data_IF_615909921618
#
_entry.id   IF_615909921618
#
_cell.length_a   1.000
_cell.length_b   1.000
_cell.length_c   1.000
_cell.angle_alpha   90.00
_cell.angle_beta   90.00
_cell.angle_gamma   90.00
#
_symmetry.space_group_name_H-M   'P 1'
#
loop_
_entity.id
_entity.type
_entity.pdbx_description
1 polymer ?
#
# COMPACT_ATOMS: atom_id res chain seq x y z
N UNK A 1 -54.02 -4.23 4.30
CA UNK A 1 -52.44 -3.62 3.30
C UNK A 1 -51.40 -2.99 4.62
N UNK A 2 -50.60 -3.93 4.83
CA UNK A 2 -49.46 -3.72 5.25
C UNK A 2 -48.13 -2.62 3.85
N UNK A 3 -47.92 -1.70 4.10
CA UNK A 3 -47.27 -0.39 3.26
C UNK A 3 -45.63 -1.88 3.67
N UNK A 4 -45.24 -2.45 2.45
CA UNK A 4 -43.88 -2.80 2.12
C UNK A 4 -42.78 -2.45 2.22
N UNK A 5 -42.26 -1.75 3.14
CA UNK A 5 -41.18 -1.03 3.22
C UNK A 5 -39.98 -1.00 2.66
N UNK A 6 -40.23 -0.07 1.68
CA UNK A 6 -38.87 -0.18 0.78
C UNK A 6 -37.62 -0.93 1.15
N UNK A 7 -37.11 -1.82 0.67
CA UNK A 7 -35.68 -2.39 1.06
C UNK A 7 -34.68 -0.99 1.40
N UNK A 8 -34.58 -1.28 3.14
CA UNK A 8 -34.01 -0.01 3.94
C UNK A 8 -32.18 -0.09 3.14
N UNK A 9 -31.74 -1.65 2.55
CA UNK A 9 -30.54 -1.51 2.23
C UNK A 9 -30.08 -2.02 1.16
N UNK A 10 -28.98 -1.38 0.26
CA UNK A 10 -28.63 -1.59 -0.99
C UNK A 10 -27.24 -2.11 -0.78
N UNK A 11 -26.63 -3.16 -1.37
CA UNK A 11 -26.07 -3.87 -1.59
C UNK A 11 -25.03 -3.93 -3.07
N UNK A 12 -23.73 -3.30 -3.63
CA UNK A 12 -23.40 -3.42 -4.30
C UNK A 12 -21.85 -4.58 -4.49
N UNK A 13 -21.85 -5.77 -4.76
CA UNK A 13 -20.88 -6.60 -4.67
C UNK A 13 -20.35 -7.16 -6.26
N UNK A 14 -19.26 -6.46 -6.75
CA UNK A 14 -18.49 -6.55 -7.99
C UNK A 14 -17.14 -7.14 -7.99
N UNK A 15 -16.90 -7.85 -8.76
CA UNK A 15 -15.11 -8.04 -9.31
C UNK A 15 -14.85 -6.68 -9.60
N UNK A 16 -13.68 -6.39 -9.19
CA UNK A 16 -12.93 -4.62 -9.60
C UNK A 16 -11.16 -5.15 -9.41
N UNK A 17 -10.87 -4.26 -10.67
CA UNK A 17 -9.28 -3.69 -10.65
C UNK A 17 -9.57 -2.82 -9.51
N UNK A 18 -8.23 -2.90 -8.74
CA UNK A 18 -7.97 -1.41 -7.91
C UNK A 18 -6.60 -0.94 -7.88
N UNK A 19 -6.33 0.09 -7.93
CA UNK A 19 -5.04 0.66 -8.52
C UNK A 19 -4.93 2.25 -7.65
N UNK A 20 -3.88 2.27 -7.60
CA UNK A 20 -3.06 3.67 -6.67
C UNK A 20 -2.61 4.24 -7.51
N UNK A 21 -3.27 5.67 -8.02
CA UNK A 21 -2.61 6.45 -9.22
C UNK A 21 -1.12 7.12 -8.63
N UNK A 22 -0.55 6.67 -10.23
CA UNK A 22 0.65 7.15 -10.24
C UNK A 22 1.76 6.41 -10.06
N UNK A 23 1.33 4.53 -10.05
CA UNK A 23 2.15 3.91 -9.17
C UNK A 23 1.79 3.10 -10.16
N UNK A 24 2.57 1.93 -10.81
CA UNK A 24 2.18 0.66 -11.14
C UNK A 24 1.30 -0.81 -11.15
N UNK A 25 1.31 -0.06 -9.32
CA UNK A 25 0.79 -1.18 -8.46
C UNK A 25 -0.96 -1.33 -8.65
N UNK A 26 -1.61 -2.53 -8.74
CA UNK A 26 -2.56 -2.85 -9.37
C UNK A 26 -3.51 -4.30 -8.95
N UNK A 27 -4.49 -4.55 -8.45
CA UNK A 27 -4.83 -5.71 -7.63
C UNK A 27 -6.19 -6.25 -8.41
N UNK A 28 -6.43 -7.07 -8.54
CA UNK A 28 -7.67 -8.10 -8.87
C UNK A 28 -8.29 -7.78 -7.37
N UNK A 29 -9.56 -7.42 -6.98
CA UNK A 29 -9.98 -7.68 -5.26
C UNK A 29 -11.55 -7.20 -6.06
N UNK A 30 -12.45 -8.28 -4.81
CA UNK A 30 -13.87 -8.05 -4.73
C UNK A 30 -14.12 -7.01 -3.82
N UNK A 31 -15.27 -5.69 -4.42
CA UNK A 31 -15.34 -4.93 -4.05
C UNK A 31 -16.94 -5.29 -3.42
N UNK A 32 -17.39 -4.77 -2.22
CA UNK A 32 -18.34 -4.62 -1.58
C UNK A 32 -18.73 -3.38 -1.35
N UNK A 33 -19.48 -2.84 -1.20
CA UNK A 33 -20.62 -1.50 -0.88
C UNK A 33 -21.43 -1.34 -0.34
N UNK A 34 -22.17 -1.06 0.36
CA UNK A 34 -23.28 -1.01 1.38
C UNK A 34 -24.02 0.13 1.43
N UNK A 35 -25.05 0.45 1.68
CA UNK A 35 -25.96 1.49 2.37
C UNK A 35 -26.83 0.99 2.47
N UNK A 36 -27.31 1.70 4.22
CA UNK A 36 -28.63 1.62 4.82
C UNK A 36 -28.77 3.12 5.08
N UNK A 37 -30.30 3.49 4.87
CA UNK A 37 -30.78 4.84 4.56
C UNK A 37 -31.14 4.88 6.42
N UNK A 38 -31.53 3.83 7.20
CA UNK A 38 -32.14 3.55 8.86
C UNK A 38 -31.54 3.08 9.66
N UNK A 39 -30.41 3.64 10.68
CA UNK A 39 -29.65 4.93 10.26
C UNK A 39 -29.10 5.02 8.87
N UNK A 40 -28.72 6.13 8.74
CA UNK A 40 -27.77 5.86 7.37
C UNK A 40 -26.36 5.78 7.82
N UNK A 41 -25.96 4.54 6.58
CA UNK A 41 -24.86 3.83 7.19
C UNK A 41 -23.97 2.97 5.96
N UNK A 42 -22.75 3.64 5.72
CA UNK A 42 -22.37 2.76 4.47
C UNK A 42 -20.76 2.17 4.50
N UNK A 43 -20.75 1.60 3.92
CA UNK A 43 -19.38 1.08 3.76
C UNK A 43 -18.87 0.51 2.05
N UNK A 44 -17.31 0.23 1.94
CA UNK A 44 -17.03 0.18 1.20
C UNK A 44 -15.92 -0.99 1.88
N UNK A 45 -15.98 -2.41 1.27
CA UNK A 45 -14.72 -3.07 1.36
C UNK A 45 -13.94 -3.95 0.12
N UNK A 46 -12.65 -3.99 0.05
CA UNK A 46 -12.16 -4.81 -0.57
C UNK A 46 -11.32 -5.60 -0.32
N UNK A 47 -11.49 -7.22 -0.84
CA UNK A 47 -11.27 -8.52 -0.44
C UNK A 47 -10.36 -8.75 -1.27
N UNK A 48 -8.98 -9.61 -1.01
CA UNK A 48 -8.45 -10.71 -2.11
C UNK A 48 -8.41 -11.68 -1.36
N UNK A 49 -8.14 -12.65 -2.11
CA UNK A 49 -8.22 -13.90 -1.53
C UNK A 49 -6.54 -14.50 -2.06
N UNK A 50 -5.53 -14.63 -1.26
CA UNK A 50 -3.98 -15.09 -0.85
C UNK A 50 -4.12 -16.29 -0.45
N UNK A 51 -2.74 -16.90 -0.32
CA UNK A 51 -1.77 -17.64 0.50
C UNK A 51 -0.82 -17.13 1.22
N UNK A 52 -0.95 -16.87 2.93
CA UNK A 52 -0.55 -16.70 3.44
C UNK A 52 0.74 -17.39 4.05
N UNK A 53 2.02 -16.99 4.10
CA UNK A 53 3.47 -17.82 4.51
C UNK A 53 2.86 -18.48 5.56
N UNK A 54 2.37 -18.01 6.45
CA UNK A 54 1.51 -19.03 7.86
C UNK A 54 0.09 -19.11 7.93
N UNK A 55 -0.17 -19.38 7.02
CA UNK A 55 -1.54 -20.06 6.95
C UNK A 55 -1.41 -21.54 6.67
N UNK A 56 -2.33 -22.46 7.41
CA UNK A 56 -2.24 -23.83 6.85
C UNK A 56 -3.63 -23.93 5.67
N UNK A 57 -4.31 -22.83 5.32
CA UNK A 57 -5.19 -22.49 4.15
C UNK A 57 -4.58 -21.75 3.51
N UNK A 58 -4.97 -22.14 2.04
CA UNK A 58 -4.37 -21.84 0.99
C UNK A 58 -5.35 -21.00 0.59
N UNK A 59 -5.76 -20.12 1.21
CA UNK A 59 -7.04 -19.09 0.38
C UNK A 59 -7.83 -18.26 1.38
N UNK A 60 -6.44 -17.30 2.71
CA UNK A 60 -7.16 -16.71 3.57
C UNK A 60 -7.69 -15.42 2.37
N UNK A 61 -8.92 -15.09 3.14
CA UNK A 61 -9.20 -13.64 2.67
C UNK A 61 -8.64 -12.58 3.49
N UNK A 62 -7.91 -11.58 3.25
CA UNK A 62 -7.93 -10.34 3.52
C UNK A 62 -8.62 -8.88 2.97
N UNK A 63 -8.99 -8.09 3.71
CA UNK A 63 -9.87 -7.03 3.32
C UNK A 63 -9.76 -5.96 4.18
N UNK A 64 -9.52 -5.19 2.80
CA UNK A 64 -9.45 -3.53 3.37
C UNK A 64 -11.04 -3.15 3.49
N UNK A 65 -11.11 -2.17 4.69
CA UNK A 65 -12.33 -2.03 4.90
C UNK A 65 -11.88 -0.11 5.01
N UNK A 66 -12.65 1.01 4.30
CA UNK A 66 -12.89 2.15 4.13
C UNK A 66 -13.52 2.51 4.65
N UNK A 67 -13.67 3.39 5.78
CA UNK A 67 -14.47 3.96 6.83
C UNK A 67 -15.12 5.00 6.12
N UNK A 68 -16.45 5.63 5.62
CA UNK A 68 -16.89 6.50 5.05
C UNK A 68 -16.45 7.79 5.49
N UNK A 69 -16.50 8.04 7.13
CA UNK A 69 -15.72 9.18 7.38
C UNK A 69 -14.35 9.49 7.48
N UNK A 70 -13.45 8.72 6.66
CA UNK A 70 -12.18 8.73 6.02
C UNK A 70 -12.08 9.44 5.03
N UNK A 71 -12.66 9.21 4.39
CA UNK A 71 -13.33 9.67 2.80
C UNK A 71 -13.09 11.71 2.73
N UNK A 72 -12.22 11.98 1.87
CA UNK A 72 -12.37 13.44 1.67
C UNK A 72 -12.92 13.82 0.21
N UNK A 73 -12.67 13.03 -0.31
CA UNK A 73 -13.49 13.15 -1.87
C UNK A 73 -13.54 12.01 -2.85
N UNK A 74 -14.38 12.01 -3.30
CA UNK A 74 -15.08 10.79 -4.23
C UNK A 74 -15.67 11.13 -5.70
N UNK A 75 -15.01 10.49 -6.65
CA UNK A 75 -15.55 10.89 -7.85
C UNK A 75 -15.45 9.98 -9.03
N UNK A 76 -16.77 9.59 -9.70
CA UNK A 76 -17.43 8.62 -10.38
C UNK A 76 -17.93 8.66 -11.66
N UNK A 77 -16.41 8.26 -12.51
CA UNK A 77 -16.64 8.24 -14.21
C UNK A 77 -17.47 7.19 -14.63
N UNK A 78 -18.32 7.72 -15.76
CA UNK A 78 -19.07 6.25 -15.91
C UNK A 78 -18.23 5.58 -16.79
N UNK A 79 -17.94 6.03 -18.13
CA UNK A 79 -16.72 5.58 -18.82
C UNK A 79 -15.56 6.77 -18.93
N UNK A 80 -14.79 5.94 -18.85
CA UNK A 80 -12.95 5.55 -18.01
C UNK A 80 -11.97 6.67 -19.26
N UNK A 81 -11.61 7.80 -19.08
CA UNK A 81 -11.15 8.06 -20.22
C UNK A 81 -9.44 7.66 -20.01
N UNK A 82 -8.09 7.30 -20.90
CA UNK A 82 -7.16 6.91 -20.72
C UNK A 82 -6.14 7.31 -19.46
N UNK A 83 -6.58 8.73 -19.23
CA UNK A 83 -5.87 9.28 -17.91
C UNK A 83 -6.23 8.45 -16.85
N UNK A 84 -7.13 8.24 -16.13
CA UNK A 84 -7.91 7.20 -15.54
C UNK A 84 -7.65 6.06 -15.68
N UNK A 85 -7.89 5.75 -17.09
CA UNK A 85 -7.44 3.72 -17.14
C UNK A 85 -6.88 3.79 -18.39
N UNK A 86 -5.28 3.23 -17.85
CA UNK A 86 -4.48 3.59 -18.62
C UNK A 86 -4.45 2.25 -19.87
N UNK A 87 -4.19 1.84 -20.89
CA UNK A 87 -4.13 0.97 -21.88
C UNK A 87 -3.48 -0.78 -21.03
N UNK A 88 -2.60 -0.65 -20.39
CA UNK A 88 -2.46 -1.68 -19.13
C UNK A 88 -3.04 -2.28 -18.71
N UNK A 89 -3.69 -1.38 -17.89
CA UNK A 89 -4.89 -1.30 -16.59
C UNK A 89 -6.21 -2.10 -17.64
N UNK A 90 -6.59 -1.22 -18.66
CA UNK A 90 -7.44 -1.55 -19.23
C UNK A 90 -7.80 -3.35 -20.12
N UNK A 91 -6.17 -3.75 -20.18
CA UNK A 91 -6.05 -4.98 -20.31
C UNK A 91 -6.09 -5.81 -19.30
N UNK A 92 -5.42 -5.64 -18.25
CA UNK A 92 -5.68 -6.34 -16.60
C UNK A 92 -7.03 -6.54 -16.93
N UNK A 93 -8.11 -5.68 -16.86
CA UNK A 93 -9.44 -5.55 -16.12
C UNK A 93 -10.48 -6.35 -17.41
N UNK A 94 -9.54 -6.76 -18.84
CA UNK A 94 -10.32 -7.56 -19.66
C UNK A 94 -9.82 -9.29 -19.18
N UNK A 95 -8.89 -9.40 -18.90
CA UNK A 95 -8.39 -10.54 -18.33
C UNK A 95 -8.98 -10.86 -16.96
N UNK A 96 -9.32 -10.18 -16.02
CA UNK A 96 -10.26 -10.12 -14.60
C UNK A 96 -11.44 -10.11 -15.05
N UNK A 97 -12.17 -9.52 -16.03
CA UNK A 97 -13.82 -9.68 -16.45
C UNK A 97 -13.68 -9.76 -17.61
N UNK A 98 -14.39 -10.60 -18.29
CA UNK A 98 -15.17 -10.98 -19.50
C UNK A 98 -16.05 -10.29 -19.95
N UNK A 99 -15.81 -10.01 -21.53
CA UNK A 99 -16.71 -9.36 -21.80
C UNK A 99 -16.48 -7.66 -21.67
N UNK A 100 -15.61 -7.13 -20.93
CA UNK A 100 -15.15 -5.72 -20.62
C UNK A 100 -14.67 -4.85 -21.41
N UNK A 101 -15.61 -4.28 -22.60
CA UNK A 101 -15.58 -3.26 -23.57
C UNK A 101 -15.28 -2.05 -22.85
N UNK A 102 -16.24 -1.19 -22.31
CA UNK A 102 -16.02 -0.13 -21.34
C UNK A 102 -15.76 0.13 -19.79
N UNK A 103 -15.37 0.75 -19.24
CA UNK A 103 -14.87 1.09 -17.54
C UNK A 103 -15.47 1.81 -17.16
N UNK A 104 -15.88 2.05 -16.13
CA UNK A 104 -16.31 2.93 -14.94
C UNK A 104 -14.98 3.11 -14.01
N UNK A 105 -14.95 3.99 -13.33
CA UNK A 105 -13.73 4.29 -12.46
C UNK A 105 -14.45 5.25 -11.50
N UNK A 106 -14.13 4.70 -9.99
CA UNK A 106 -14.31 5.48 -8.72
C UNK A 106 -13.06 5.93 -8.49
N UNK A 107 -12.75 6.92 -8.33
CA UNK A 107 -11.29 7.57 -7.53
C UNK A 107 -12.27 8.20 -6.18
N UNK A 108 -11.14 7.67 -5.00
CA UNK A 108 -11.14 7.91 -3.71
C UNK A 108 -9.86 8.74 -3.24
N UNK A 109 -10.08 9.53 -2.57
CA UNK A 109 -8.73 10.21 -1.57
C UNK A 109 -9.97 10.18 -0.36
N UNK A 110 -8.64 9.76 0.62
CA UNK A 110 -9.04 9.36 2.24
C UNK A 110 -8.22 10.19 3.05
N UNK A 111 -8.36 10.57 3.85
CA UNK A 111 -7.93 11.39 4.68
C UNK A 111 -6.53 10.36 5.71
N UNK A 112 -7.17 9.25 5.94
CA UNK A 112 -6.31 8.36 6.38
C UNK A 112 -6.20 6.92 5.70
N UNK A 113 -5.28 5.74 5.35
CA UNK A 113 -5.53 4.78 4.85
C UNK A 113 -6.88 3.82 5.47
N UNK A 114 -7.57 3.03 5.19
CA UNK A 114 -8.42 2.29 5.54
C UNK A 114 -7.79 1.08 6.69
N UNK A 115 -8.72 0.73 7.11
CA UNK A 115 -8.47 -1.15 8.01
C UNK A 115 -8.06 -2.12 7.72
N UNK A 116 -7.32 -2.58 7.42
CA UNK A 116 -6.86 -3.92 7.70
C UNK A 116 -7.52 -5.34 8.73
N UNK A 117 -8.90 -6.10 7.97
CA UNK A 117 -9.41 -7.51 8.61
C UNK A 117 -8.13 -8.08 8.01
N UNK A 118 -7.70 -8.82 8.84
CA UNK A 118 -6.71 -10.11 9.00
C UNK A 118 -7.00 -11.46 9.72
N UNK A 119 -6.42 -12.68 9.73
CA UNK A 119 -6.73 -13.52 10.77
C UNK A 119 -6.03 -13.27 11.92
N UNK A 120 -6.33 -13.56 13.14
CA UNK A 120 -6.52 -12.80 14.38
C UNK A 120 -4.75 -13.33 14.74
N UNK A 121 -4.28 -14.62 14.56
CA UNK A 121 -3.06 -15.09 14.08
C UNK A 121 -2.10 -14.28 13.66
N UNK A 122 -2.49 -13.61 13.00
CA UNK A 122 -1.31 -12.49 11.86
C UNK A 122 -0.58 -12.20 12.94
N UNK A 123 0.60 -11.48 13.19
CA UNK A 123 1.22 -10.31 13.52
C UNK A 123 1.93 -9.58 12.76
N UNK A 124 2.33 -10.27 11.33
CA UNK A 124 2.08 -9.64 10.17
C UNK A 124 1.86 -10.00 8.82
N UNK A 125 1.45 -9.74 7.68
CA UNK A 125 1.28 -10.10 6.57
C UNK A 125 2.35 -9.99 5.37
N UNK A 126 2.54 -11.53 5.36
CA UNK A 126 3.43 -11.80 3.92
C UNK A 126 2.49 -12.82 3.05
N UNK A 127 3.21 -13.17 1.71
CA UNK A 127 2.26 -14.27 0.95
C UNK A 127 3.28 -15.43 0.99
N UNK A 128 3.02 -16.54 0.89
CA UNK A 128 3.29 -18.03 1.02
C UNK A 128 4.33 -17.88 -0.77
N UNK A 129 4.02 -16.60 -1.77
CA UNK A 129 4.41 -16.58 -2.41
C UNK A 129 5.02 -15.22 -2.74
N UNK A 130 6.44 -14.56 -2.34
CA UNK A 130 6.94 -13.42 -2.67
C UNK A 130 6.80 -12.94 -3.74
N UNK A 131 6.74 -13.68 -4.67
CA UNK A 131 6.36 -12.80 -6.23
C UNK A 131 4.68 -12.83 -6.47
N UNK A 132 3.52 -12.67 -5.33
CA UNK A 132 2.47 -12.62 -5.52
C UNK A 132 2.34 -11.29 -6.10
N UNK A 133 2.42 -10.63 -7.05
CA UNK A 133 2.06 -9.50 -7.82
C UNK A 133 0.85 -8.77 -7.16
N UNK A 134 -0.48 -9.80 -7.13
CA UNK A 134 -1.62 -9.31 -7.00
C UNK A 134 -1.94 -8.98 -5.06
N UNK A 135 -1.46 -9.71 -4.31
CA UNK A 135 -0.97 -9.72 -2.82
C UNK A 135 0.49 -8.61 -2.23
N UNK A 136 1.18 -8.13 -3.25
CA UNK A 136 2.35 -7.00 -3.14
C UNK A 136 1.59 -5.70 -3.25
N UNK A 137 0.39 -5.78 -4.61
CA UNK A 137 0.20 -4.48 -5.24
C UNK A 137 -1.24 -4.37 -3.99
N UNK A 138 -2.37 -5.21 -3.47
CA UNK A 138 -3.06 -5.42 -2.18
C UNK A 138 -2.44 -3.96 -1.13
N UNK A 139 -1.16 -4.57 -0.49
CA UNK A 139 -0.72 -3.88 0.01
C UNK A 139 -0.17 -2.93 0.12
N UNK A 140 0.05 -2.54 -0.99
CA UNK A 140 0.17 -1.18 -1.28
C UNK A 140 -1.02 -0.33 -1.62
N UNK A 141 -2.19 -1.12 -1.72
CA UNK A 141 -3.24 -0.22 -1.98
C UNK A 141 -4.19 0.15 -0.50
N UNK A 142 -3.48 -0.82 0.31
CA UNK A 142 -3.80 -0.97 1.71
C UNK A 142 -3.82 0.60 2.45
N UNK A 143 -1.95 0.55 1.83
CA UNK A 143 -1.38 1.73 2.72
C UNK A 143 -1.43 3.01 2.03
N UNK A 144 -2.24 2.97 0.81
CA UNK A 144 -2.44 4.42 0.45
C UNK A 144 -3.84 5.34 0.98
N UNK A 145 -3.22 6.21 0.06
CA UNK A 145 -4.76 7.07 0.52
C UNK A 145 -5.58 8.00 -0.23
N UNK A 146 -5.05 7.36 -1.48
CA UNK A 146 -5.23 7.51 -2.89
C UNK A 146 -5.66 6.28 -3.89
N UNK A 147 -6.94 6.28 -4.52
CA UNK A 147 -7.59 4.63 -4.85
C UNK A 147 -8.22 4.41 -5.49
N UNK A 148 -7.78 4.38 -7.09
CA UNK A 148 -9.11 4.49 -8.42
C UNK A 148 -9.53 2.60 -8.21
N UNK A 149 -10.65 2.41 -8.39
CA UNK A 149 -11.61 1.27 -8.36
C UNK A 149 -12.29 1.19 -9.78
N UNK A 150 -11.81 0.00 -10.32
CA UNK A 150 -12.42 0.06 -11.92
C UNK A 150 -12.88 -0.62 -11.84
N UNK A 151 -14.19 -0.58 -12.41
CA UNK A 151 -15.23 -1.81 -12.80
C UNK A 151 -15.46 -1.70 -14.38
N UNK A 152 -15.93 -2.81 -14.66
CA UNK A 152 -16.36 -3.23 -15.99
C UNK A 152 -17.75 -2.78 -16.20
N UNK A 153 -18.31 -1.99 -16.88
CA UNK A 153 -19.53 -1.28 -17.06
C UNK A 153 -20.83 -2.78 -17.35
N UNK A 154 -19.94 -3.94 -18.03
CA UNK A 154 -20.81 -4.90 -17.84
C UNK A 154 -21.22 -5.72 -16.86
N UNK A 155 -20.89 -5.40 -15.96
CA UNK A 155 -21.32 -6.02 -14.52
C UNK A 155 -22.79 -5.34 -13.86
N UNK A 156 -22.86 -4.34 -14.16
CA UNK A 156 -24.16 -3.43 -13.72
C UNK A 156 -25.12 -3.91 -14.32
N UNK A 157 -26.26 -4.08 -13.73
CA UNK A 157 -27.56 -4.32 -13.33
C UNK A 157 -28.28 -3.06 -13.65
N UNK A 158 -29.82 -2.70 -14.38
CA UNK A 158 -30.22 -2.05 -14.04
C UNK A 158 -30.14 -1.17 -12.95
N UNK A 159 -30.35 -0.04 -12.71
CA UNK A 159 -30.33 1.31 -11.80
C UNK A 159 -29.22 0.77 -10.64
N UNK A 160 -28.23 -0.30 -10.43
CA UNK A 160 -27.35 -0.22 -10.01
C UNK A 160 -25.82 0.96 -9.60
N UNK A 161 -25.65 1.40 -11.26
CA UNK A 161 -24.75 2.33 -11.38
C UNK A 161 -25.02 3.49 -11.05
N UNK A 162 -26.71 4.34 -11.11
CA UNK A 162 -27.21 5.34 -10.36
C UNK A 162 -27.04 4.77 -8.91
N UNK A 163 -27.73 4.21 -8.66
CA UNK A 163 -27.53 3.88 -6.75
C UNK A 163 -25.96 3.87 -6.51
N UNK A 164 -24.97 3.37 -6.92
CA UNK A 164 -23.40 3.42 -6.99
C UNK A 164 -23.12 4.90 -6.76
N UNK A 165 -23.65 6.02 -7.40
CA UNK A 165 -23.72 6.99 -8.16
C UNK A 165 -24.18 8.26 -6.67
N UNK A 166 -25.34 7.59 -6.38
CA UNK A 166 -25.74 8.31 -5.39
C UNK A 166 -25.05 8.35 -4.05
N UNK A 167 -24.40 6.53 -3.96
CA UNK A 167 -23.41 6.33 -2.62
C UNK A 167 -22.25 7.16 -2.75
N UNK A 168 -22.08 7.13 -3.61
CA UNK A 168 -20.88 7.95 -3.78
C UNK A 168 -21.04 9.96 -3.79
N UNK A 169 -22.41 10.33 -3.80
CA UNK A 169 -22.20 11.65 -3.52
C UNK A 169 -22.72 12.03 -2.09
N UNK A 170 -23.00 10.46 -1.51
CA UNK A 170 -22.93 10.90 0.22
C UNK A 170 -22.37 10.41 1.04
N UNK A 171 -21.60 9.73 0.43
CA UNK A 171 -20.04 8.65 1.69
C UNK A 171 -19.50 9.19 2.65
N UNK A 172 -19.15 10.68 2.10
CA UNK A 172 -18.39 11.70 3.28
C UNK A 172 -19.85 12.20 4.57
N UNK A 173 -20.71 11.91 4.26
CA UNK A 173 -21.84 12.14 5.72
C UNK A 173 -22.41 10.73 6.40
N UNK A 174 -22.21 9.56 5.28
CA UNK A 174 -22.43 8.51 6.37
C UNK A 174 -21.94 8.30 7.42
N UNK A 175 -22.86 7.53 8.25
CA UNK A 175 -21.81 6.45 9.79
C UNK A 175 -21.43 5.75 9.06
N UNK A 176 -20.06 4.84 9.86
CA UNK A 176 -19.54 3.63 9.49
C UNK A 176 -20.38 2.47 9.78
N UNK A 177 -20.89 1.29 8.62
CA UNK A 177 -21.16 0.12 8.98
C UNK A 177 -20.33 -0.34 10.42
N UNK A 178 -21.15 -0.57 11.29
CA UNK A 178 -20.61 -1.39 12.65
C UNK A 178 -20.42 -2.98 11.82
N UNK A 179 -19.44 -3.73 11.73
CA UNK A 179 -19.00 -5.13 11.77
C UNK A 179 -18.54 -6.02 13.17
N UNK A 180 -19.20 -6.58 13.47
CA UNK A 180 -18.65 -7.95 14.59
C UNK A 180 -17.77 -8.72 14.13
N UNK A 181 -16.54 -8.18 13.38
CA UNK A 181 -15.57 -8.90 13.26
C UNK A 181 -14.91 -9.92 14.03
N UNK A 182 -15.17 -9.77 15.28
CA UNK A 182 -14.24 -11.04 16.21
C UNK A 182 -15.10 -12.55 16.79
N UNK A 183 -16.42 -12.37 15.99
CA UNK A 183 -16.80 -13.81 15.82
C UNK A 183 -16.07 -15.16 14.94
N UNK A 184 -15.92 -13.83 13.91
CA UNK A 184 -15.15 -14.60 12.80
C UNK A 184 -13.68 -15.08 12.38
N UNK A 185 -12.88 -14.85 13.52
CA UNK A 185 -11.62 -15.17 13.80
C UNK A 185 -10.98 -14.37 13.27
N UNK A 186 -10.94 -13.05 12.54
CA UNK A 186 -10.61 -12.00 12.17
C UNK A 186 -10.64 -10.41 13.26
N UNK A 187 -9.16 -9.70 12.64
CA UNK A 187 -9.05 -8.70 13.82
C UNK A 187 -8.59 -7.36 12.67
N UNK A 188 -8.95 -6.44 13.42
CA UNK A 188 -8.90 -5.04 12.71
C UNK A 188 -6.87 -4.65 12.99
N UNK A 189 -6.31 -4.49 11.96
CA UNK A 189 -5.27 -3.93 11.59
C UNK A 189 -4.56 -2.70 11.14
N UNK A 190 -3.59 -2.25 11.66
CA UNK A 190 -3.18 -0.35 10.90
C UNK A 190 -2.86 -1.67 9.40
N UNK A 191 -2.50 -0.92 8.21
CA UNK A 191 -1.67 -1.38 7.25
C UNK A 191 -0.62 -1.42 7.12
N UNK A 192 0.28 -1.05 8.63
CA UNK A 192 1.58 -1.42 8.59
C UNK A 192 1.87 -2.60 9.19
N UNK A 193 0.90 -3.67 8.78
CA UNK A 193 1.11 -5.29 9.48
C UNK A 193 1.48 -6.01 7.83
N UNK A 194 1.83 -4.91 7.02
CA UNK A 194 2.22 -5.20 5.77
C UNK A 194 3.74 -5.08 5.85
N UNK A 195 4.27 -6.48 5.95
CA UNK A 195 5.94 -5.53 5.66
C UNK A 195 6.37 -5.68 4.33
N UNK A 196 5.95 -4.81 3.55
CA UNK A 196 6.88 -4.71 2.56
C UNK A 196 8.06 -4.19 2.47
N UNK A 197 8.84 -4.60 2.05
CA UNK A 197 10.78 -4.60 2.32
C UNK A 197 10.54 -2.97 1.74
N UNK A 198 11.63 -2.06 2.29
CA UNK A 198 11.59 -1.08 1.50
C UNK A 198 12.50 -0.95 -0.04
N UNK A 199 11.72 0.05 -0.69
CA UNK A 199 12.06 -0.46 -2.17
C UNK A 199 13.42 -0.22 -2.32
N UNK A 200 14.36 -1.64 -2.88
CA UNK A 200 15.17 -1.60 -3.22
C UNK A 200 16.20 -0.23 -3.63
N UNK A 201 16.96 0.20 -2.51
CA UNK A 201 17.78 1.66 -3.04
C UNK A 201 18.05 1.62 -4.43
N UNK A 202 17.89 2.69 -5.23
CA UNK A 202 18.11 2.91 -6.56
C UNK A 202 19.63 3.21 -5.98
N UNK A 203 21.08 1.89 -6.08
CA UNK A 203 22.12 2.22 -6.40
C UNK A 203 22.44 3.33 -7.47
N UNK A 204 22.32 4.67 -6.73
CA UNK A 204 22.87 5.47 -8.13
C UNK A 204 24.09 5.01 -8.55
N UNK A 205 23.94 4.77 -9.99
CA UNK A 205 25.29 4.28 -10.32
C UNK A 205 26.57 4.85 -10.03
N UNK A 206 27.50 4.51 -9.55
CA UNK A 206 28.48 5.36 -8.78
C UNK A 206 29.03 5.14 -10.32
N UNK A 207 29.53 6.17 -10.90
CA UNK A 207 30.17 6.08 -11.99
C UNK A 207 31.52 5.41 -12.17
N UNK A 208 31.44 4.38 -12.86
CA UNK A 208 32.91 3.50 -12.64
C UNK A 208 34.29 4.38 -12.91
N UNK A 209 35.23 4.58 -11.58
CA UNK A 209 36.18 5.09 -11.76
C UNK A 209 36.72 5.23 -12.86
N UNK A 210 36.62 6.46 -13.59
CA UNK A 210 37.39 6.72 -14.72
C UNK A 210 38.66 7.01 -14.04
N UNK A 211 39.97 6.13 -14.72
CA UNK A 211 40.81 6.65 -15.23
C UNK A 211 42.08 7.78 -14.13
N UNK A 212 42.39 6.51 -13.22
CA UNK A 212 43.48 7.48 -12.54
C UNK A 212 43.55 8.92 -12.82
N UNK A 213 43.11 10.12 -12.10
CA UNK A 213 43.71 11.29 -11.43
C UNK A 213 44.35 11.40 -10.32
N UNK A 214 45.03 11.42 -10.05
CA UNK A 214 46.18 11.80 -9.34
C UNK A 214 45.55 12.69 -8.16
N UNK A 215 45.52 12.43 -6.99
CA UNK A 215 45.23 13.41 -5.53
C UNK A 215 45.64 14.63 -5.77
N UNK A 216 45.33 15.67 -5.31
CA UNK A 216 45.76 16.73 -5.55
C UNK A 216 47.18 16.68 -4.27
N UNK A 217 48.10 17.34 -4.98
CA UNK A 217 49.50 17.19 -4.03
C UNK A 217 49.17 18.74 -3.09
N UNK A 218 49.37 18.71 -1.98
CA UNK A 218 49.98 19.26 -0.67
C UNK A 218 50.85 20.01 -1.00
N UNK A 219 50.97 21.45 -1.40
CA UNK A 219 52.47 21.94 -1.02
C UNK A 219 52.42 22.27 0.38
N UNK A 220 53.67 22.06 0.81
CA UNK A 220 53.76 22.25 2.10
C UNK A 220 55.21 23.50 2.00
N UNK A 221 54.86 24.41 2.70
CA UNK A 221 56.58 25.53 3.16
C UNK A 221 56.60 26.82 1.88
N UNK A 222 56.94 27.56 2.82
CA UNK A 222 57.84 28.01 3.73
C UNK A 222 57.65 29.14 4.39
N UNK A 223 57.62 29.42 6.05
CA UNK A 223 57.87 30.52 6.59
C UNK A 223 59.08 30.37 7.72
N UNK A 224 60.16 30.54 7.56
CA UNK A 224 61.17 30.75 8.47
C UNK A 224 60.72 31.78 9.54
N UNK A 225 61.08 31.81 10.90
CA UNK A 225 62.45 31.88 11.26
C UNK A 225 62.78 31.42 13.00
N UNK A 226 62.98 30.88 13.88
CA UNK A 226 63.14 30.56 14.87
C UNK A 226 63.25 31.19 16.07
N UNK A 227 62.86 31.04 17.49
CA UNK A 227 63.17 31.75 18.38
C UNK A 227 63.69 30.84 19.83
N UNK A 228 65.00 30.56 20.03
CA UNK A 228 65.67 29.62 20.82
C UNK A 228 65.26 30.08 22.39
N UNK A 229 64.98 28.85 23.07
CA UNK A 229 65.11 28.59 24.22
C UNK A 229 64.80 27.72 25.18
N UNK A 230 66.59 27.26 25.56
CA UNK A 230 67.32 26.47 26.06
C UNK A 230 66.50 25.96 27.52
N UNK A 231 65.78 24.67 27.50
CA UNK A 231 66.72 23.78 28.30
C UNK A 231 67.04 22.60 28.61
N UNK A 232 68.00 21.53 28.74
CA UNK A 232 68.56 20.14 28.67
C UNK A 232 68.37 19.32 29.84
N UNK A 233 67.57 18.32 30.19
CA UNK A 233 68.50 16.80 30.32
C UNK A 233 67.43 16.13 30.86
N UNK A 234 68.14 14.81 29.90
CA UNK A 234 67.37 13.50 30.68
C UNK A 234 67.38 12.26 30.01
N UNK A 235 68.28 11.92 29.00
CA UNK A 235 67.95 10.67 28.48
C UNK A 235 66.86 8.92 29.34
N UNK A 236 66.63 7.92 27.87
CA UNK A 236 66.06 7.23 28.04
C UNK A 236 66.40 5.93 28.13
N UNK A 237 65.63 4.75 28.52
CA UNK A 237 65.59 3.63 28.20
C UNK A 237 64.22 2.81 27.81
N UNK A 238 64.02 1.94 26.83
CA UNK A 238 64.96 0.99 26.62
C UNK A 238 64.78 -0.51 27.15
N UNK A 239 64.08 -1.32 26.03
CA UNK A 239 63.72 -2.92 26.29
C UNK A 239 62.38 -3.07 27.19
N UNK A 240 62.24 -4.15 26.54
CA UNK A 240 61.70 -5.37 25.73
C UNK A 240 60.62 -6.43 25.93
N UNK A 241 61.02 -6.78 24.91
CA UNK A 241 59.54 -7.87 24.53
C UNK A 241 60.29 -9.25 25.00
N UNK A 242 59.03 -10.05 25.87
CA UNK A 242 59.04 -11.36 25.43
C UNK A 242 57.76 -11.95 25.23
N UNK A 243 57.98 -13.09 25.16
CA UNK A 243 57.04 -14.02 24.15
C UNK A 243 56.81 -15.29 25.43
N UNK A 244 55.16 -15.98 25.28
CA UNK A 244 55.07 -17.43 25.73
C UNK A 244 55.02 -17.27 27.29
N UNK A 245 53.88 -18.21 27.35
CA UNK A 245 53.26 -19.05 27.07
C UNK A 245 52.02 -19.55 28.11
N UNK A 246 50.83 -20.08 27.69
CA UNK A 246 49.51 -20.82 28.16
C UNK A 246 49.81 -21.28 29.71
N UNK A 247 48.76 -21.51 30.43
CA UNK A 247 48.17 -22.90 31.09
C UNK A 247 46.84 -22.12 30.85
#
# INVERSE_FOLDING_TARGET
MSPVLPESHWVLSKKVVVSVPGTKHSCDARCRIAFSNDPERGSISLSIKTALANSTDRSDSLTLNICPKAVRNSSLVKRSKPNLCPSDLSLKIRQTISGATDVSTLSIHLARPGIVLCPSWAKSLSSSDPEDSNFIAFAHICQSKSLRLHFALVQFQEGEFESLRKFCSRIQILQPESFDHHRHGVVERDPSIFKLSPPPYDEEHVPTPAEQADPPQYNDQPGLNPVIGKRDRGMPHLHSSKRFQLS
#
